data_IF_906943327714
#
_entry.id   IF_906943327714
#
_cell.length_a   1.000
_cell.length_b   1.000
_cell.length_c   1.000
_cell.angle_alpha   90.00
_cell.angle_beta   90.00
_cell.angle_gamma   90.00
#
_symmetry.space_group_name_H-M   'P 1'
#
loop_
_entity.id
_entity.type
_entity.pdbx_description
1 polymer ?
#
# COMPACT_ATOMS: atom_id res chain seq x y z
N UNK A 1 2.37 -9.07 6.90
CA UNK A 1 2.37 -9.83 6.27
C UNK A 1 3.13 -9.91 5.16
N UNK A 2 4.95 -10.94 5.21
CA UNK A 2 4.79 -10.87 3.87
C UNK A 2 3.97 -12.18 3.03
N UNK A 3 3.81 -12.06 1.55
CA UNK A 3 3.03 -13.54 0.98
C UNK A 3 3.79 -14.49 0.25
N UNK A 4 5.28 -13.82 -0.24
CA UNK A 4 6.19 -14.42 -1.12
C UNK A 4 7.73 -13.63 -0.68
N UNK A 5 8.42 -14.59 -0.84
CA UNK A 5 9.74 -14.05 -0.27
C UNK A 5 10.40 -12.55 -1.41
N UNK A 6 9.66 -12.94 -2.58
CA UNK A 6 10.04 -12.17 -3.78
C UNK A 6 8.70 -10.82 -4.07
N UNK A 7 8.57 -10.49 -2.83
CA UNK A 7 7.07 -9.45 -2.44
C UNK A 7 7.96 -8.34 -1.87
N UNK A 8 7.58 -7.10 -2.82
CA UNK A 8 8.00 -5.54 -1.96
C UNK A 8 6.90 -4.74 -0.91
N UNK A 9 5.99 -5.67 -0.94
CA UNK A 9 4.62 -5.29 -0.48
C UNK A 9 4.49 -6.25 1.05
N UNK A 10 4.32 -5.49 2.19
CA UNK A 10 3.14 -6.07 3.06
C UNK A 10 2.13 -6.13 3.08
N UNK A 11 1.14 -6.99 3.35
CA UNK A 11 0.19 -6.74 3.78
C UNK A 11 -0.33 -6.94 5.16
N UNK A 12 -1.07 -5.38 5.58
CA UNK A 12 -1.47 -5.63 7.21
C UNK A 12 -2.47 -6.57 7.21
N UNK A 13 -2.86 -7.49 8.11
CA UNK A 13 -3.10 -8.64 8.84
C UNK A 13 -4.67 -7.50 9.57
N UNK A 14 -4.17 -6.40 10.44
CA UNK A 14 -5.24 -5.77 11.48
C UNK A 14 -5.29 -4.23 10.87
N UNK A 15 -6.29 -3.46 11.33
CA UNK A 15 -5.53 -2.07 11.31
C UNK A 15 -4.52 -1.19 12.13
N UNK A 16 -3.49 -0.32 11.61
CA UNK A 16 -2.90 -0.06 12.33
C UNK A 16 -3.28 1.93 12.39
N UNK A 17 -3.00 2.20 13.51
CA UNK A 17 -3.34 3.24 14.01
C UNK A 17 -2.55 4.44 13.29
N UNK A 18 -2.66 6.12 13.20
CA UNK A 18 -2.05 6.94 13.10
C UNK A 18 -0.86 7.25 14.20
N UNK A 19 0.18 7.32 13.91
CA UNK A 19 1.51 7.46 14.87
C UNK A 19 2.46 6.10 14.96
N UNK A 20 1.75 4.99 14.91
CA UNK A 20 1.68 3.49 15.47
C UNK A 20 3.30 3.75 14.89
N UNK A 21 3.93 2.83 15.03
CA UNK A 21 5.40 2.24 14.74
C UNK A 21 5.44 0.66 14.40
N UNK A 22 5.16 0.63 13.20
CA UNK A 22 5.71 -0.37 13.12
C UNK A 22 7.16 -1.24 12.56
N UNK A 23 7.77 -2.51 12.60
CA UNK A 23 9.06 -2.76 12.06
C UNK A 23 8.70 -3.51 11.35
N UNK A 24 9.72 -3.14 10.24
CA UNK A 24 10.05 -3.75 8.95
C UNK A 24 11.33 -4.25 8.88
N UNK A 25 11.72 -5.40 8.30
CA UNK A 25 13.24 -5.99 7.92
C UNK A 25 13.83 -5.39 9.00
N UNK A 26 13.64 -5.33 10.46
CA UNK A 26 14.64 -4.70 11.61
C UNK A 26 14.98 -2.50 11.38
N UNK A 27 13.65 -2.35 10.81
CA UNK A 27 13.52 -1.02 10.58
C UNK A 27 11.79 -0.86 11.32
N UNK A 28 12.12 0.56 12.30
CA UNK A 28 10.92 1.21 12.80
C UNK A 28 10.51 1.79 11.53
N UNK A 29 9.16 2.02 11.60
CA UNK A 29 8.51 3.40 10.08
C UNK A 29 7.70 3.41 11.50
N UNK A 30 6.93 4.35 10.78
CA UNK A 30 6.04 5.28 12.05
C UNK A 30 4.99 5.26 10.78
N UNK A 31 4.05 4.82 10.93
CA UNK A 31 2.93 5.12 9.42
C UNK A 31 2.17 6.66 10.02
N UNK A 32 2.09 7.68 8.87
CA UNK A 32 1.13 9.21 8.74
C UNK A 32 0.26 9.27 9.20
N UNK A 33 -0.81 7.92 8.76
CA UNK A 33 -2.10 7.80 8.92
C UNK A 33 -2.72 6.79 8.91
N UNK A 34 -4.15 6.54 9.48
CA UNK A 34 -4.34 5.15 9.98
C UNK A 34 -4.62 4.06 8.21
N UNK A 35 -4.03 2.98 8.63
CA UNK A 35 -4.62 2.01 7.51
C UNK A 35 -5.07 0.87 8.12
N UNK A 36 -6.25 0.61 7.10
CA UNK A 36 -6.98 -0.91 7.48
C UNK A 36 -6.70 -1.97 7.07
N UNK A 37 -7.02 -3.10 7.64
CA UNK A 37 -6.55 -4.67 7.56
C UNK A 37 -6.52 -4.64 5.73
N UNK A 38 -5.96 -5.56 5.52
CA UNK A 38 -5.89 -5.68 4.07
C UNK A 38 -5.30 -4.61 3.18
N UNK A 39 -4.63 -3.20 4.02
CA UNK A 39 -4.13 -2.45 3.19
C UNK A 39 -2.46 -3.06 2.88
N UNK A 40 -1.90 -2.15 1.60
CA UNK A 40 -0.25 -3.19 1.19
C UNK A 40 0.57 -1.73 1.81
N UNK A 41 1.74 -2.12 2.50
CA UNK A 41 2.68 -1.22 2.92
C UNK A 41 4.21 -1.34 1.96
N UNK A 42 4.87 -0.66 1.42
CA UNK A 42 5.93 -1.07 1.01
C UNK A 42 7.08 -1.62 1.94
N UNK A 43 7.67 -2.81 1.63
CA UNK A 43 8.84 -3.39 2.24
C UNK A 43 10.32 -2.77 1.92
N UNK A 44 10.31 -1.51 1.13
CA UNK A 44 11.19 -1.14 0.87
C UNK A 44 11.09 0.29 0.06
N UNK A 45 12.34 0.79 -0.40
CA UNK A 45 12.00 1.97 -1.17
C UNK A 45 11.53 1.63 -2.48
N UNK A 46 10.71 1.84 -3.46
CA UNK A 46 10.01 1.93 -4.57
C UNK A 46 10.41 3.22 -5.64
N UNK A 47 11.10 3.08 -6.55
CA UNK A 47 11.10 3.91 -7.68
C UNK A 47 9.70 4.21 -8.54
N UNK A 48 9.77 5.20 -9.33
CA UNK A 48 8.65 5.42 -10.55
C UNK A 48 8.89 4.54 -11.41
N UNK A 49 8.01 4.15 -11.84
CA UNK A 49 7.67 2.93 -12.85
C UNK A 49 8.53 1.44 -12.30
N UNK A 50 8.44 1.01 -11.16
CA UNK A 50 9.24 0.11 -10.43
C UNK A 50 7.94 -1.01 -10.29
N UNK A 51 8.65 -2.36 -10.67
CA UNK A 51 6.88 -2.98 -10.19
C UNK A 51 7.15 -3.14 -9.04
N UNK A 52 5.34 -3.38 -8.68
CA UNK A 52 4.70 -3.92 -7.30
C UNK A 52 4.46 -5.20 -7.31
N UNK A 53 5.13 -6.20 -6.50
CA UNK A 53 5.26 -7.53 -6.64
C UNK A 53 4.35 -7.94 -5.47
N UNK A 54 3.26 -8.63 -5.55
CA UNK A 54 2.67 -10.02 -4.14
C UNK A 54 2.25 -10.91 -4.84
N UNK A 55 2.32 -11.72 -3.63
CA UNK A 55 2.10 -12.81 -4.40
C UNK A 55 3.33 -13.68 -4.88
N UNK A 56 4.48 -12.66 -5.11
CA UNK A 56 5.63 -13.33 -6.25
C UNK A 56 5.11 -12.88 -7.82
N UNK A 57 4.30 -12.08 -8.08
CA UNK A 57 3.91 -11.55 -9.05
C UNK A 57 4.07 -10.37 -9.21
N UNK A 58 3.83 -9.85 -10.24
CA UNK A 58 3.52 -8.02 -10.75
C UNK A 58 2.41 -7.90 -10.40
N UNK A 59 1.72 -7.05 -9.82
CA UNK A 59 0.45 -6.27 -9.95
C UNK A 59 -0.01 -4.83 -10.72
N UNK A 60 1.25 -4.32 -10.31
CA UNK A 60 1.57 -2.89 -11.39
C UNK A 60 2.64 -2.54 -11.20
N UNK A 61 3.05 -1.24 -11.02
CA UNK A 61 3.91 -0.18 -11.29
C UNK A 61 3.90 1.05 -10.51
N UNK A 62 4.45 1.32 -9.36
CA UNK A 62 4.43 2.65 -9.16
C UNK A 62 4.67 4.14 -10.11
N UNK A 63 3.67 4.82 -9.98
CA UNK A 63 3.18 6.05 -10.48
C UNK A 63 4.12 7.37 -9.73
N UNK A 64 4.70 7.12 -8.30
CA UNK A 64 5.47 8.30 -7.48
C UNK A 64 6.80 7.54 -6.69
N UNK A 65 7.61 8.09 -6.56
CA UNK A 65 9.03 7.23 -5.27
C UNK A 65 7.83 6.62 -4.25
N UNK A 66 7.54 5.66 -3.44
CA UNK A 66 7.01 5.28 -2.63
C UNK A 66 8.24 4.78 -1.80
N UNK A 67 8.20 5.49 0.09
CA UNK A 67 9.14 5.38 1.13
C UNK A 67 9.04 3.61 1.60
N UNK A 68 9.88 3.12 2.36
CA UNK A 68 9.53 2.33 3.18
C UNK A 68 8.33 2.29 4.05
N UNK A 69 7.67 1.50 4.25
CA UNK A 69 5.94 1.56 5.34
C UNK A 69 5.50 2.19 4.84
N UNK A 70 5.00 3.01 3.55
CA UNK A 70 4.50 3.81 2.31
C UNK A 70 3.42 2.66 2.43
N UNK A 71 2.16 3.61 2.12
CA UNK A 71 0.84 2.69 1.84
C UNK A 71 0.65 2.58 0.33
N UNK A 72 0.51 1.57 -0.30
CA UNK A 72 0.69 1.37 -1.55
C UNK A 72 -0.64 1.34 -2.23
N UNK A 73 -1.34 1.93 -3.16
CA UNK A 73 -2.44 1.93 -3.33
C UNK A 73 -2.26 3.11 -4.91
N UNK A 74 -4.02 3.06 -5.42
CA UNK A 74 -4.54 3.01 -6.38
C UNK A 74 -3.66 4.86 -6.87
N UNK A 75 -3.78 5.91 -5.89
CA UNK A 75 -2.70 6.90 -5.70
C UNK A 75 -1.66 6.72 -6.17
N UNK A 76 -0.71 5.84 -6.30
CA UNK A 76 0.76 5.70 -6.06
C UNK A 76 1.29 4.16 -7.05
N UNK A 77 0.57 3.80 -7.54
CA UNK A 77 0.37 2.63 -8.32
C UNK A 77 -0.66 2.46 -9.40
N UNK A 78 -0.38 2.08 -10.34
CA UNK A 78 -1.06 1.57 -11.75
C UNK A 78 -1.38 0.47 -12.04
N UNK A 79 -2.09 -0.41 -12.15
CA UNK A 79 -2.55 -1.97 -13.03
C UNK A 79 -1.85 -2.06 -14.50
N UNK A 80 -0.97 -2.81 -14.12
CA UNK A 80 -0.43 -3.51 -15.66
C UNK A 80 -1.77 -4.20 -16.49
N UNK A 81 -2.47 -4.87 -16.04
CA UNK A 81 -3.32 -5.62 -16.51
C UNK A 81 -4.24 -5.13 -16.63
N UNK A 82 -4.93 -3.91 -16.41
CA UNK A 82 -6.29 -3.21 -16.64
C UNK A 82 -6.43 -2.12 -16.05
N UNK A 83 -7.20 -1.09 -17.11
CA UNK A 83 -7.05 0.13 -16.47
C UNK A 83 -7.72 0.25 -14.88
N UNK A 84 -7.45 1.35 -14.06
CA UNK A 84 -7.64 1.65 -12.65
C UNK A 84 -9.15 2.20 -12.56
N UNK A 85 -10.10 1.86 -12.33
CA UNK A 85 -11.61 2.68 -12.55
C UNK A 85 -11.53 3.39 -10.58
N UNK A 86 -11.47 4.75 -10.61
CA UNK A 86 -11.89 5.36 -8.78
C UNK A 86 -13.58 4.99 -9.21
N UNK A 87 -14.36 4.42 -8.14
CA UNK A 87 -15.77 4.57 -7.87
C UNK A 87 -15.50 5.58 -6.94
N UNK A 88 -16.27 6.93 -7.12
CA UNK A 88 -16.14 7.97 -6.19
C UNK A 88 -17.55 7.73 -5.13
N UNK A 89 -17.62 7.32 -3.96
CA UNK A 89 -18.97 7.04 -3.34
C UNK A 89 -19.11 8.15 -3.04
N UNK A 90 -20.58 8.94 -3.24
CA UNK A 90 -21.03 10.09 -2.75
C UNK A 90 -21.54 10.03 -0.96
N UNK A 91 -21.18 11.04 -0.05
CA UNK A 91 -21.48 11.51 1.14
C UNK A 91 -22.68 11.16 0.83
N UNK A 92 -23.83 10.47 1.45
CA UNK A 92 -24.77 10.43 2.11
C UNK A 92 -25.18 11.46 3.03
N UNK A 93 -25.47 12.72 2.84
CA UNK A 93 -26.31 13.58 3.72
C UNK A 93 -26.36 13.54 4.88
N UNK A 94 -26.12 13.31 6.26
CA UNK A 94 -27.10 12.89 7.33
C UNK A 94 -28.20 13.88 7.22
N UNK A 95 -29.25 12.86 7.21
CA UNK A 95 -30.85 13.47 7.40
C UNK A 95 -30.96 14.52 8.70
N UNK A 96 -31.29 15.32 8.10
CA UNK A 96 -31.55 16.94 9.21
C UNK A 96 -32.30 16.43 10.59
#
# INVERSE_FOLDING_TARGET
>A
MLLSPADNVFVLREAVGEGETLVIDDRAVTLPHRLDRGHKIARRAIAPGEKILKYGAPIGSATAPIAVGEHVHIHNIKSDYTATHVIERKQEEPAQ
#
